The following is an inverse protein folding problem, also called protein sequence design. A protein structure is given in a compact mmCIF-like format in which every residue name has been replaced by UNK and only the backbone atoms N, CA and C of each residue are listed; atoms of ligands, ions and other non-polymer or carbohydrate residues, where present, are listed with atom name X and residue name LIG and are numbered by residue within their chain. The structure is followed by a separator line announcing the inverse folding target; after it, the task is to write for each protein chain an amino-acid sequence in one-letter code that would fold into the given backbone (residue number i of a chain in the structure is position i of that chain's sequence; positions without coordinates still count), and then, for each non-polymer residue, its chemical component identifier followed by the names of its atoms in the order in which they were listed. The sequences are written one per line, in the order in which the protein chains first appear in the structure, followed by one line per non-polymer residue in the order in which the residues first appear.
data_IF_227150223893
#
_entry.id   IF_227150223893
#
_cell.length_a   1.000
_cell.length_b   1.000
_cell.length_c   1.000
_cell.angle_alpha   90.00
_cell.angle_beta   90.00
_cell.angle_gamma   90.00
#
_symmetry.space_group_name_H-M   'P 1'
#
loop_
_entity.id
_entity.type
_entity.pdbx_description
1 polymer ?
#
# COMPACT_ATOMS: atom_id res chain seq x y z
N UNK A 1 63.38 -64.03 27.58
CA UNK A 1 62.74 -64.09 26.35
C UNK A 1 61.08 -64.03 26.28
N UNK A 2 60.92 -62.94 27.13
CA UNK A 2 59.66 -62.21 26.76
C UNK A 2 59.09 -60.65 26.81
N UNK A 3 60.62 -60.21 26.59
CA UNK A 3 60.28 -58.56 26.26
C UNK A 3 59.62 -58.26 25.13
N UNK A 4 60.35 -59.02 23.57
CA UNK A 4 60.10 -58.54 22.51
C UNK A 4 58.42 -58.39 22.02
N UNK A 5 57.97 -59.48 22.30
CA UNK A 5 56.36 -60.05 22.16
C UNK A 5 55.21 -58.92 22.33
N UNK A 6 55.62 -58.39 23.75
CA UNK A 6 54.90 -57.01 23.83
C UNK A 6 55.00 -56.01 23.41
N UNK A 7 56.16 -55.59 22.92
CA UNK A 7 56.38 -54.34 22.35
C UNK A 7 55.79 -53.92 21.13
N UNK A 8 55.69 -55.71 20.53
CA UNK A 8 54.99 -55.47 18.67
C UNK A 8 53.46 -55.68 18.87
N UNK A 9 53.35 -56.19 19.98
CA UNK A 9 51.51 -56.03 20.19
C UNK A 9 50.98 -54.78 20.32
N UNK A 10 51.80 -53.66 21.47
CA UNK A 10 51.56 -52.31 21.58
C UNK A 10 51.22 -51.59 20.63
N UNK A 11 52.67 -51.98 19.78
CA UNK A 11 52.67 -51.02 18.15
C UNK A 11 51.38 -51.73 17.38
N UNK A 12 50.89 -52.42 17.44
CA UNK A 12 49.81 -52.95 16.72
C UNK A 12 48.29 -52.69 17.27
N UNK A 13 48.43 -52.27 18.36
CA UNK A 13 47.28 -51.60 18.78
C UNK A 13 47.32 -50.12 18.81
N UNK A 14 48.34 -49.71 18.64
CA UNK A 14 48.32 -47.96 18.53
C UNK A 14 47.83 -47.83 17.47
N UNK A 15 48.73 -48.46 16.18
CA UNK A 15 48.21 -48.47 14.58
C UNK A 15 46.63 -48.51 14.57
N UNK A 16 46.00 -48.88 15.17
CA UNK A 16 44.51 -49.34 15.06
C UNK A 16 43.42 -48.70 16.02
N UNK A 17 43.98 -47.82 16.64
CA UNK A 17 43.59 -46.81 17.48
C UNK A 17 43.61 -45.54 16.71
N UNK A 18 45.04 -45.19 15.66
CA UNK A 18 44.82 -44.06 14.78
C UNK A 18 44.20 -43.64 13.60
N UNK A 19 43.61 -44.90 12.66
CA UNK A 19 42.91 -44.90 12.02
C UNK A 19 41.37 -45.14 12.14
N UNK A 20 41.25 -45.71 13.19
CA UNK A 20 39.69 -45.69 14.02
C UNK A 20 39.32 -44.50 14.26
N UNK A 21 39.95 -43.13 14.54
CA UNK A 21 39.33 -41.75 14.95
C UNK A 21 39.13 -41.31 13.55
N UNK A 22 40.36 -41.87 12.46
CA UNK A 22 40.04 -41.02 11.00
C UNK A 22 38.67 -41.44 10.77
N UNK A 23 38.19 -42.45 10.51
CA UNK A 23 37.23 -43.63 9.87
C UNK A 23 35.62 -42.75 10.92
N UNK A 24 35.91 -42.32 12.00
CA UNK A 24 34.44 -41.91 12.82
C UNK A 24 34.81 -40.38 12.15
N UNK A 25 35.37 -39.78 12.24
CA UNK A 25 35.51 -38.69 11.80
C UNK A 25 34.86 -38.42 10.46
N UNK A 26 35.39 -38.90 9.01
CA UNK A 26 35.02 -39.08 7.99
C UNK A 26 33.41 -39.78 8.02
N UNK A 27 32.87 -40.28 8.67
CA UNK A 27 31.63 -41.09 9.30
C UNK A 27 30.73 -39.74 9.62
N UNK A 28 31.23 -39.16 10.60
CA UNK A 28 30.34 -37.82 11.05
C UNK A 28 30.57 -36.43 10.32
N UNK A 29 31.49 -36.49 9.47
CA UNK A 29 31.34 -35.49 7.89
C UNK A 29 30.59 -35.83 7.42
N UNK A 30 30.48 -37.50 6.54
CA UNK A 30 29.22 -38.04 5.54
C UNK A 30 27.99 -37.57 6.34
N UNK A 31 27.52 -37.53 7.34
CA UNK A 31 26.33 -37.42 7.74
C UNK A 31 25.65 -36.00 8.03
N UNK A 32 26.80 -34.91 8.07
CA UNK A 32 26.41 -33.75 8.04
C UNK A 32 26.25 -33.01 6.70
N UNK A 33 26.10 -34.14 5.52
CA UNK A 33 25.73 -33.46 4.48
C UNK A 33 24.23 -33.48 3.83
N UNK A 34 23.58 -34.00 4.53
CA UNK A 34 22.14 -34.24 3.95
C UNK A 34 21.01 -33.28 4.66
N UNK A 35 21.44 -32.12 4.92
CA UNK A 35 20.74 -30.95 5.22
C UNK A 35 20.13 -30.30 4.05
N UNK A 36 19.36 -31.11 2.84
CA UNK A 36 18.75 -30.21 2.03
C UNK A 36 17.60 -29.76 2.09
N UNK A 37 17.40 -28.49 2.71
CA UNK A 37 16.93 -27.28 2.91
C UNK A 37 16.27 -27.25 1.68
N UNK A 38 14.76 -27.38 1.72
CA UNK A 38 13.55 -27.73 0.67
C UNK A 38 13.11 -26.16 0.94
N UNK A 39 14.37 -24.99 -0.71
CA UNK A 39 14.43 -23.50 -0.42
C UNK A 39 12.94 -23.53 -0.36
N UNK A 40 11.97 -22.44 0.08
CA UNK A 40 10.83 -21.98 0.07
C UNK A 40 10.28 -21.44 -1.25
N UNK A 41 9.46 -21.48 -1.82
CA UNK A 41 9.48 -21.13 -3.22
C UNK A 41 9.18 -19.85 -3.42
N UNK A 42 10.56 -19.10 -4.31
CA UNK A 42 10.33 -18.30 -5.08
C UNK A 42 9.07 -17.31 -5.44
N UNK A 43 8.82 -15.64 -4.69
CA UNK A 43 7.42 -15.27 -5.52
C UNK A 43 7.53 -14.92 -6.55
N UNK A 44 6.47 -15.27 -7.20
CA UNK A 44 6.27 -14.67 -8.69
C UNK A 44 5.19 -13.27 -8.97
N UNK A 45 5.93 -12.13 -9.04
CA UNK A 45 4.81 -11.20 -9.18
C UNK A 45 5.18 -10.39 -10.43
N UNK A 46 4.22 -10.73 -11.43
CA UNK A 46 4.59 -10.56 -12.77
C UNK A 46 3.46 -9.31 -13.35
N UNK A 47 3.49 -9.01 -14.30
CA UNK A 47 2.07 -7.92 -15.05
C UNK A 47 2.62 -7.34 -16.25
N UNK A 48 1.90 -6.95 -17.03
CA UNK A 48 1.79 -5.79 -18.08
C UNK A 48 1.01 -4.90 -18.30
N UNK A 49 1.32 -3.92 -18.56
CA UNK A 49 0.70 -2.46 -18.82
C UNK A 49 0.12 -2.44 -20.37
N UNK A 50 -0.81 -2.18 -20.50
CA UNK A 50 -1.75 -1.53 -22.21
C UNK A 50 -2.80 -0.53 -21.81
N UNK A 51 -2.51 0.33 -23.21
CA UNK A 51 -3.65 1.35 -23.23
C UNK A 51 -5.15 0.77 -23.07
N UNK A 52 -5.77 1.69 -22.75
CA UNK A 52 -7.51 0.69 -22.04
C UNK A 52 -8.09 1.59 -23.11
N UNK A 53 -8.43 1.68 -24.12
CA UNK A 53 -9.06 2.37 -25.09
C UNK A 53 -9.85 3.84 -25.16
N UNK A 54 -9.57 4.78 -23.95
CA UNK A 54 -9.76 6.52 -23.69
C UNK A 54 -8.13 6.49 -23.26
N UNK A 55 -7.94 7.86 -23.68
CA UNK A 55 -6.49 8.43 -23.09
C UNK A 55 -6.55 8.60 -21.52
N UNK A 56 -5.26 8.55 -20.88
CA UNK A 56 -4.91 8.48 -19.72
C UNK A 56 -5.01 7.09 -19.28
N UNK A 57 -6.36 6.28 -19.54
CA UNK A 57 -6.75 5.17 -19.06
C UNK A 57 -6.16 3.74 -19.58
N UNK A 58 -5.11 3.27 -18.51
CA UNK A 58 -4.57 1.92 -18.60
C UNK A 58 -5.12 0.72 -17.89
N UNK A 59 -4.75 -0.66 -18.60
CA UNK A 59 -5.04 -1.89 -18.31
C UNK A 59 -3.87 -2.55 -17.50
N UNK A 60 -3.97 -2.96 -16.73
CA UNK A 60 -2.63 -3.68 -15.62
C UNK A 60 -3.55 -4.94 -15.48
N UNK A 61 -2.54 -6.19 -16.00
CA UNK A 61 -3.05 -7.66 -16.01
C UNK A 61 -1.82 -8.08 -15.53
N UNK A 62 -1.60 -8.83 -14.40
CA UNK A 62 -0.80 -10.00 -13.84
C UNK A 62 -1.38 -10.85 -13.23
N UNK A 63 0.16 -11.84 -13.04
CA UNK A 63 0.23 -13.54 -13.15
C UNK A 63 1.04 -13.48 -11.37
N UNK A 64 0.97 -14.26 -10.31
CA UNK A 64 1.43 -14.48 -9.33
C UNK A 64 1.19 -15.95 -8.59
N UNK A 65 2.53 -16.38 -7.76
CA UNK A 65 2.12 -17.35 -7.24
C UNK A 65 1.30 -17.20 -5.65
N UNK A 66 0.81 -15.95 -5.37
CA UNK A 66 0.26 -15.81 -3.67
C UNK A 66 -1.12 -16.37 -4.15
N UNK A 67 -1.33 -16.41 -2.63
CA UNK A 67 -2.96 -17.29 -2.10
C UNK A 67 -3.34 -16.75 -2.85
N UNK A 68 -4.76 -17.22 -3.16
CA UNK A 68 -6.24 -16.59 -3.65
C UNK A 68 -6.69 -15.37 -2.07
N UNK A 69 -7.27 -14.37 -2.61
CA UNK A 69 -7.33 -13.40 -1.80
C UNK A 69 -6.69 -12.64 -1.11
N UNK A 70 -5.25 -12.75 -1.42
CA UNK A 70 -4.11 -12.00 -1.26
C UNK A 70 -4.43 -10.69 -2.19
N UNK A 71 -4.13 -9.70 -1.37
CA UNK A 71 -4.50 -8.05 -1.50
C UNK A 71 -3.37 -7.57 -2.95
N UNK A 72 -3.21 -7.12 -3.51
CA UNK A 72 -1.76 -6.36 -4.45
C UNK A 72 -2.33 -4.98 -4.60
N UNK A 73 -1.74 -3.58 -4.02
CA UNK A 73 -2.36 -2.48 -4.37
C UNK A 73 -0.88 -2.36 -6.17
N UNK A 74 -1.55 -1.75 -6.46
CA UNK A 74 -0.96 -1.05 -8.02
C UNK A 74 -1.11 0.55 -7.98
N UNK A 75 -0.27 0.88 -8.57
CA UNK A 75 -0.07 2.12 -8.28
C UNK A 75 0.41 3.18 -9.56
N UNK A 76 0.21 3.86 -10.18
CA UNK A 76 1.11 4.66 -11.03
C UNK A 76 1.80 5.99 -10.92
N UNK A 77 3.11 5.79 -11.25
CA UNK A 77 4.15 7.04 -10.08
C UNK A 77 4.40 7.93 -11.57
N UNK A 78 4.49 9.12 -11.16
CA UNK A 78 5.27 10.11 -12.10
C UNK A 78 5.99 10.79 -11.18
N UNK A 79 7.20 10.93 -11.74
CA UNK A 79 8.47 11.24 -10.78
C UNK A 79 8.67 13.15 -11.37
N UNK A 80 8.84 14.15 -10.33
CA UNK A 80 8.78 15.26 -10.73
C UNK A 80 10.03 15.57 -9.78
N UNK A 81 10.22 16.71 -10.70
CA UNK A 81 11.88 17.95 -10.11
C UNK A 81 11.07 19.03 -10.24
N UNK A 82 12.32 19.79 -9.15
CA UNK A 82 11.80 21.22 -9.68
C UNK A 82 12.65 21.92 -10.82
N UNK A 83 12.00 23.05 -11.40
CA UNK A 83 12.51 23.41 -12.80
C UNK A 83 13.84 23.96 -12.96
N UNK A 84 14.47 24.14 -11.56
CA UNK A 84 15.48 24.80 -11.64
C UNK A 84 16.80 23.60 -11.48
N UNK A 85 16.52 22.22 -11.69
CA UNK A 85 17.37 21.25 -11.08
C UNK A 85 17.65 20.52 -12.29
N UNK A 86 19.01 20.09 -12.67
CA UNK A 86 18.97 19.37 -14.47
C UNK A 86 18.83 17.77 -13.95
N UNK A 87 18.44 16.74 -14.73
CA UNK A 87 18.24 15.45 -14.55
C UNK A 87 19.79 14.50 -14.80
N UNK A 88 20.67 14.84 -13.34
CA UNK A 88 21.34 13.62 -12.82
C UNK A 88 21.31 12.52 -12.99
N UNK A 89 21.84 11.63 -13.34
CA UNK A 89 21.71 10.13 -12.92
C UNK A 89 21.85 9.13 -12.06
N UNK A 90 21.81 10.38 -10.87
CA UNK A 90 22.05 10.15 -9.51
C UNK A 90 21.72 10.90 -8.83
N UNK A 91 20.54 10.25 -7.72
CA UNK A 91 20.19 11.13 -6.42
C UNK A 91 18.87 10.63 -5.81
N UNK A 92 18.70 10.30 -4.54
CA UNK A 92 17.34 9.49 -3.78
C UNK A 92 16.22 10.33 -3.68
N UNK A 93 16.68 11.57 -3.95
CA UNK A 93 15.41 12.38 -3.47
C UNK A 93 14.26 12.92 -4.83
N UNK A 94 14.26 11.96 -5.64
CA UNK A 94 12.93 12.37 -6.48
C UNK A 94 11.83 12.26 -6.00
N UNK A 95 10.94 13.24 -5.95
CA UNK A 95 9.62 13.77 -5.77
C UNK A 95 8.76 13.09 -6.99
N UNK A 96 7.81 12.27 -6.50
CA UNK A 96 6.79 11.59 -7.32
C UNK A 96 5.51 11.81 -6.75
N UNK A 97 4.54 11.92 -7.88
CA UNK A 97 3.28 12.17 -7.80
C UNK A 97 2.66 10.50 -8.41
N UNK A 98 1.48 9.98 -7.28
CA UNK A 98 0.98 8.80 -7.41
C UNK A 98 -0.26 9.65 -8.34
N UNK A 99 -0.63 8.91 -9.63
CA UNK A 99 -1.59 9.58 -10.78
C UNK A 99 -2.85 8.70 -9.84
N UNK A 100 -2.70 7.23 -10.17
CA UNK A 100 -4.01 6.67 -9.72
C UNK A 100 -3.02 5.40 -8.53
N UNK A 101 -4.43 4.75 -7.94
CA UNK A 101 -3.52 3.89 -7.18
C UNK A 101 -4.92 3.21 -6.60
N UNK A 102 -4.99 1.70 -6.76
CA UNK A 102 -6.43 0.66 -6.89
C UNK A 102 -5.84 -0.42 -6.47
N UNK A 103 -6.56 -0.82 -5.18
CA UNK A 103 -6.58 -2.30 -4.31
C UNK A 103 -7.13 -3.42 -4.86
N UNK A 104 -6.13 -4.85 -5.82
CA UNK A 104 -6.91 -5.61 -6.47
C UNK A 104 -6.82 -6.91 -5.89
N UNK A 105 -7.47 -7.85 -5.98
CA UNK A 105 -7.18 -9.17 -5.25
C UNK A 105 -7.12 -10.26 -6.16
N UNK A 106 -6.01 -11.09 -6.01
CA UNK A 106 -6.09 -12.20 -6.49
C UNK A 106 -6.91 -13.30 -6.68
N UNK A 107 -7.23 -14.16 -8.33
CA UNK A 107 -8.03 -14.56 -7.90
C UNK A 107 -6.96 -15.80 -8.95
N UNK A 108 -7.17 -17.03 -8.59
CA UNK A 108 -6.44 -17.85 -8.95
C UNK A 108 -5.00 -17.64 -9.40
N UNK A 109 -4.36 -17.28 -8.95
CA UNK A 109 -3.06 -16.91 -9.31
C UNK A 109 -3.34 -15.36 -10.38
N UNK A 110 -3.77 -14.94 -10.59
CA UNK A 110 -4.38 -13.97 -11.50
C UNK A 110 -4.84 -12.95 -10.78
N UNK A 111 -4.85 -11.18 -11.53
CA UNK A 111 -4.88 -10.02 -11.26
C UNK A 111 -5.38 -8.95 -11.99
N UNK A 112 -5.50 -8.25 -12.17
CA UNK A 112 -6.46 -7.47 -13.48
C UNK A 112 -7.19 -6.25 -12.46
N UNK A 113 -6.65 -4.97 -12.83
CA UNK A 113 -7.37 -3.63 -12.74
C UNK A 113 -6.75 -2.78 -13.55
N UNK A 114 -7.77 -1.48 -13.76
CA UNK A 114 -7.49 0.08 -14.43
C UNK A 114 -7.15 0.91 -13.70
N UNK A 115 -6.44 1.73 -14.23
CA UNK A 115 -5.50 2.79 -13.48
C UNK A 115 -5.91 3.95 -14.83
N UNK A 116 -6.79 5.23 -14.18
CA UNK A 116 -7.07 6.26 -14.77
C UNK A 116 -5.78 7.44 -14.46
N UNK A 117 -4.90 7.77 -15.21
CA UNK A 117 -3.76 8.67 -14.91
C UNK A 117 -4.40 10.05 -14.76
N UNK A 118 -5.52 10.74 -15.53
CA UNK A 118 -5.94 11.61 -16.03
C UNK A 118 -7.47 12.04 -15.17
N UNK A 119 -7.59 13.06 -14.63
CA UNK A 119 -8.73 13.92 -13.74
C UNK A 119 -9.28 15.01 -14.58
N UNK A 120 -10.32 15.05 -14.87
CA UNK A 120 -10.99 16.29 -14.90
C UNK A 120 -10.91 17.41 -14.39
N UNK A 121 -10.13 18.94 -14.15
CA UNK A 121 -10.31 19.55 -13.59
C UNK A 121 -11.83 20.57 -13.84
N UNK A 122 -11.68 21.20 -12.43
CA UNK A 122 -12.85 22.12 -12.61
C UNK A 122 -13.23 23.05 -13.72
N UNK A 123 -12.05 23.55 -15.06
CA UNK A 123 -12.49 23.92 -15.88
C UNK A 123 -12.50 23.37 -17.44
N UNK A 124 -12.66 21.82 -16.48
CA UNK A 124 -13.01 21.06 -17.85
C UNK A 124 -11.59 20.69 -18.63
N UNK A 125 -10.34 20.66 -17.91
CA UNK A 125 -9.23 20.59 -18.25
C UNK A 125 -8.76 19.13 -18.26
N UNK A 126 -8.20 18.17 -19.06
CA UNK A 126 -7.55 16.82 -18.58
C UNK A 126 -6.10 17.65 -17.91
N UNK A 127 -6.04 16.96 -16.72
CA UNK A 127 -4.88 17.05 -15.99
C UNK A 127 -4.44 15.49 -14.54
N UNK A 128 -3.06 16.04 -14.71
CA UNK A 128 -2.85 14.58 -13.83
C UNK A 128 -2.77 15.52 -12.27
N UNK A 129 -2.93 14.32 -11.27
CA UNK A 129 -3.17 15.07 -9.86
C UNK A 129 -2.19 16.06 -9.17
N UNK A 130 -0.89 16.08 -9.81
CA UNK A 130 -0.01 16.72 -9.41
C UNK A 130 -0.28 18.29 -10.18
N UNK A 131 -0.79 18.40 -11.12
CA UNK A 131 -1.19 19.80 -11.67
C UNK A 131 -1.93 20.24 -11.34
N UNK A 132 -3.24 19.67 -10.75
CA UNK A 132 -4.27 20.45 -9.89
C UNK A 132 -3.68 20.78 -8.20
N UNK A 133 -2.74 19.71 -8.34
CA UNK A 133 -1.98 20.41 -6.54
C UNK A 133 -1.53 21.39 -6.77
N UNK A 134 -0.25 21.81 -7.77
CA UNK A 134 0.80 22.67 -8.55
C UNK A 134 0.24 23.87 -8.63
N UNK A 135 -1.08 23.94 -9.01
CA UNK A 135 -2.35 24.99 -9.06
C UNK A 135 -2.53 25.71 -8.13
N UNK A 136 -2.65 24.93 -7.09
CA UNK A 136 -2.60 25.87 -5.55
C UNK A 136 -1.75 25.85 -4.83
N UNK A 137 -0.33 25.50 -4.85
CA UNK A 137 1.10 26.02 -3.77
C UNK A 137 1.68 26.93 -4.69
N UNK A 138 1.50 27.02 -5.98
CA UNK A 138 2.59 27.40 -6.62
C UNK A 138 3.89 27.51 -7.01
N UNK A 139 4.29 26.06 -6.82
CA UNK A 139 5.35 25.54 -6.68
C UNK A 139 5.83 25.62 -8.89
N UNK A 140 6.91 24.81 -9.02
CA UNK A 140 7.20 25.02 -10.16
C UNK A 140 7.42 23.92 -10.66
N UNK A 141 7.46 22.60 -11.38
CA UNK A 141 7.02 21.37 -11.03
C UNK A 141 7.79 20.53 -12.69
N UNK A 142 8.77 19.94 -13.29
CA UNK A 142 9.05 19.39 -14.54
C UNK A 142 8.56 18.24 -14.30
N UNK A 143 7.84 17.49 -15.52
CA UNK A 143 7.68 15.74 -14.94
C UNK A 143 8.52 14.74 -15.61
N UNK A 144 8.82 14.18 -14.90
CA UNK A 144 9.21 12.67 -16.25
C UNK A 144 8.42 12.58 -17.68
N UNK A 145 8.82 12.14 -18.27
CA UNK A 145 8.31 11.80 -19.70
C UNK A 145 7.59 10.00 -19.31
N UNK A 146 7.82 9.63 -18.32
CA UNK A 146 7.66 7.96 -17.94
C UNK A 146 6.90 7.91 -16.63
N UNK A 147 6.31 6.85 -17.03
CA UNK A 147 5.37 6.86 -15.52
C UNK A 147 5.50 5.32 -15.19
N UNK A 148 6.17 5.31 -13.98
CA UNK A 148 6.18 3.75 -13.18
C UNK A 148 5.11 3.18 -12.98
N UNK A 149 4.95 2.22 -13.66
CA UNK A 149 3.63 1.25 -12.60
C UNK A 149 4.63 -0.19 -11.74
N UNK A 150 3.97 0.07 -10.42
CA UNK A 150 4.07 -0.32 -9.70
C UNK A 150 3.17 -1.46 -8.69
N UNK A 151 3.20 -2.64 -8.82
CA UNK A 151 2.88 -3.85 -8.01
C UNK A 151 3.59 -3.88 -6.76
N UNK A 152 2.61 -4.34 -5.71
CA UNK A 152 2.97 -4.10 -3.98
C UNK A 152 2.33 -5.41 -3.39
N UNK A 153 2.81 -6.22 -3.07
CA UNK A 153 2.22 -7.51 -1.98
C UNK A 153 2.66 -7.10 -0.59
N UNK A 154 1.88 -6.36 0.12
CA UNK A 154 2.49 -6.36 2.06
C UNK A 154 1.94 -7.24 2.46
N UNK A 155 2.22 -8.30 3.32
CA UNK A 155 1.58 -9.55 3.93
C UNK A 155 0.68 -8.72 5.08
N UNK A 156 1.68 -7.57 5.89
CA UNK A 156 1.13 -7.21 7.00
C UNK A 156 -0.09 -6.22 6.98
N UNK A 157 0.00 -5.58 5.58
CA UNK A 157 -0.89 -4.86 5.09
C UNK A 157 -2.52 -5.19 4.50
N UNK A 158 -2.54 -6.95 4.71
CA UNK A 158 -3.90 -7.58 4.34
C UNK A 158 -4.79 -7.28 5.02
N UNK A 159 -6.00 -6.82 4.78
CA UNK A 159 -7.55 -6.20 5.02
C UNK A 159 -8.24 -7.72 5.63
N UNK A 160 -8.65 -7.68 6.55
CA UNK A 160 -9.87 -9.25 6.93
C UNK A 160 -10.55 -9.09 5.92
N UNK A 161 -11.09 -10.19 5.38
CA UNK A 161 -12.12 -10.62 4.71
C UNK A 161 -13.48 -10.51 5.67
N UNK A 162 -14.37 -9.80 5.98
CA UNK A 162 -15.63 -9.80 6.48
C UNK A 162 -16.67 -10.36 5.36
N UNK A 163 -17.30 -11.73 5.44
CA UNK A 163 -18.63 -12.25 6.38
C UNK A 163 -18.66 -13.14 7.53
N UNK A 164 -17.96 -14.04 7.53
CA UNK A 164 -17.78 -15.38 8.08
C UNK A 164 -16.93 -15.38 9.17
N UNK A 165 -15.98 -14.80 9.48
CA UNK A 165 -14.43 -14.90 10.07
C UNK A 165 -14.60 -14.54 11.40
N UNK A 166 -15.72 -14.11 11.71
CA UNK A 166 -15.63 -13.59 13.84
C UNK A 166 -15.97 -14.96 14.25
N UNK A 167 -15.75 -16.32 13.60
CA UNK A 167 -15.99 -17.57 14.46
C UNK A 167 -14.88 -18.06 13.99
N UNK A 168 -13.65 -17.95 13.67
CA UNK A 168 -12.45 -18.42 13.20
C UNK A 168 -10.88 -17.34 13.67
N UNK A 169 -10.30 -17.97 14.89
CA UNK A 169 -9.18 -17.61 15.44
C UNK A 169 -8.11 -18.52 14.20
N UNK A 170 -8.81 -19.17 13.16
CA UNK A 170 -7.67 -19.80 12.71
C UNK A 170 -7.49 -20.14 11.07
N UNK A 171 -8.45 -19.04 10.68
CA UNK A 171 -7.97 -18.69 8.90
C UNK A 171 -7.39 -17.44 8.69
N UNK A 172 -6.14 -17.75 9.69
CA UNK A 172 -5.26 -16.27 9.47
C UNK A 172 -5.20 -16.53 7.79
N UNK A 173 -4.68 -15.76 6.95
CA UNK A 173 -4.30 -16.13 5.52
C UNK A 173 -2.82 -16.63 5.87
N UNK A 174 -2.55 -17.77 5.29
CA UNK A 174 -1.51 -18.66 5.02
C UNK A 174 -0.51 -17.67 4.64
N UNK A 175 0.03 -16.52 4.91
CA UNK A 175 1.26 -15.70 4.39
C UNK A 175 2.53 -16.51 4.50
N UNK A 176 2.79 -17.02 2.64
CA UNK A 176 4.08 -17.65 2.88
C UNK A 176 5.39 -16.46 3.37
N UNK A 177 6.32 -17.58 4.02
CA UNK A 177 7.07 -17.14 3.88
C UNK A 177 7.72 -16.25 2.51
N UNK A 178 8.29 -14.49 2.38
CA UNK A 178 8.82 -14.07 1.66
C UNK A 178 10.06 -14.16 1.35
N UNK A 179 10.37 -15.61 0.45
CA UNK A 179 11.49 -15.81 -0.15
C UNK A 179 11.79 -15.18 -1.95
N UNK A 180 12.69 -14.22 -2.60
CA UNK A 180 13.32 -14.30 -3.51
C UNK A 180 13.58 -12.50 -4.20
N UNK A 181 14.16 -12.36 -5.28
CA UNK A 181 14.42 -11.51 -5.67
C UNK A 181 13.67 -10.31 -5.92
N UNK A 182 12.51 -10.33 -6.05
CA UNK A 182 11.56 -9.09 -5.53
C UNK A 182 11.08 -9.11 -4.02
N UNK A 183 11.68 -9.42 -3.20
CA UNK A 183 11.67 -9.45 -1.77
C UNK A 183 12.55 -7.94 -1.33
N UNK A 184 11.93 -7.01 -0.57
CA UNK A 184 12.42 -5.78 -0.14
C UNK A 184 11.71 -6.05 1.45
N UNK A 185 12.41 -4.90 2.03
CA UNK A 185 12.37 -4.38 3.03
C UNK A 185 12.25 -3.27 3.61
N UNK A 186 10.53 -2.79 3.80
CA UNK A 186 10.72 -1.60 4.53
C UNK A 186 11.76 -0.74 5.68
N UNK A 187 11.86 0.14 6.07
CA UNK A 187 12.63 0.80 7.26
C UNK A 187 12.45 0.52 8.60
N UNK A 188 11.39 -0.43 9.02
CA UNK A 188 11.09 -0.92 10.08
C UNK A 188 11.14 -2.72 9.80
N UNK A 189 12.27 -2.64 8.82
CA UNK A 189 12.91 -4.52 8.52
C UNK A 189 11.33 -5.18 7.80
N UNK A 190 10.34 -4.60 7.26
CA UNK A 190 8.64 -5.68 6.99
C UNK A 190 9.22 -6.06 5.65
N UNK A 191 8.90 -7.30 5.23
CA UNK A 191 9.26 -7.80 3.94
C UNK A 191 8.23 -7.22 2.89
N UNK A 192 8.11 -6.88 1.80
CA UNK A 192 7.47 -6.55 0.87
C UNK A 192 7.74 -7.20 -0.19
N UNK A 193 6.96 -7.55 -1.09
CA UNK A 193 7.04 -8.04 -2.93
C UNK A 193 6.72 -6.67 -3.51
N UNK A 194 7.65 -6.27 -4.57
CA UNK A 194 7.58 -5.48 -6.02
C UNK A 194 8.12 -5.84 -7.02
N UNK A 195 6.90 -5.45 -7.62
CA UNK A 195 7.15 -5.54 -9.41
C UNK A 195 7.11 -3.98 -9.57
N UNK A 196 7.69 -3.79 -10.85
CA UNK A 196 7.50 -2.59 -11.64
C UNK A 196 7.88 -2.85 -13.31
N UNK A 197 7.18 -1.75 -13.94
CA UNK A 197 7.58 -1.41 -15.56
C UNK A 197 7.04 -0.29 -15.29
N UNK A 198 7.81 0.74 -16.25
CA UNK A 198 8.33 2.03 -16.47
C UNK A 198 7.70 2.29 -18.32
N UNK A 199 6.35 3.17 -18.57
CA UNK A 199 6.39 3.36 -19.88
C UNK A 199 6.20 4.77 -20.09
N UNK A 200 6.34 5.42 -21.47
CA UNK A 200 6.51 6.43 -21.88
C UNK A 200 4.56 6.79 -21.95
N UNK A 201 4.51 7.78 -21.44
CA UNK A 201 2.74 8.44 -21.23
C UNK A 201 2.86 10.14 -21.06
N UNK A 202 2.36 10.31 -22.41
CA UNK A 202 2.19 12.21 -22.70
C UNK A 202 1.70 12.39 -21.27
N UNK A 203 1.36 13.59 -21.23
CA UNK A 203 1.06 14.60 -20.47
C UNK A 203 -0.42 15.14 -20.76
N UNK A 204 -1.37 15.14 -20.33
CA UNK A 204 -2.64 15.57 -20.60
C UNK A 204 -2.81 15.89 -21.48
N UNK A 205 -4.12 16.34 -22.58
CA UNK A 205 -4.18 16.83 -23.67
C UNK A 205 -5.70 17.23 -23.95
N UNK A 206 -6.12 18.09 -23.78
CA UNK A 206 -7.78 18.14 -24.30
C UNK A 206 -8.54 18.39 -22.64
N UNK A 207 -9.92 18.45 -23.51
CA UNK A 207 -10.74 18.95 -22.47
C UNK A 207 -12.10 17.71 -22.48
N UNK A 208 -12.39 17.50 -21.05
CA UNK A 208 -13.73 16.96 -21.37
C UNK A 208 -14.74 17.94 -19.93
N UNK A 209 -15.91 17.85 -20.34
CA UNK A 209 -17.05 18.37 -19.83
C UNK A 209 -17.00 18.13 -18.04
N UNK A 210 -16.60 18.93 -17.40
CA UNK A 210 -16.43 18.22 -15.86
C UNK A 210 -17.65 17.65 -14.91
N UNK A 211 -17.22 16.79 -14.59
CA UNK A 211 -18.20 16.41 -13.82
C UNK A 211 -19.24 17.28 -12.94
N UNK A 212 -20.56 17.21 -12.77
CA UNK A 212 -21.20 17.67 -12.24
C UNK A 212 -21.01 17.18 -10.64
N UNK A 213 -20.60 18.23 -9.62
CA UNK A 213 -20.16 17.78 -8.29
C UNK A 213 -22.05 18.06 -7.43
N UNK A 214 -22.13 16.58 -7.34
CA UNK A 214 -23.06 15.83 -6.60
C UNK A 214 -23.47 16.47 -5.10
N UNK A 215 -24.43 16.69 -4.62
CA UNK A 215 -24.55 17.43 -2.85
C UNK A 215 -23.75 16.08 -2.34
N UNK A 216 -23.62 15.07 -2.74
CA UNK A 216 -23.13 13.92 -2.20
C UNK A 216 -21.36 13.79 -1.97
N UNK A 217 -20.94 15.12 -3.23
CA UNK A 217 -19.75 14.87 -3.36
C UNK A 217 -18.90 15.91 -2.34
N UNK A 218 -19.73 16.72 -1.52
CA UNK A 218 -19.63 18.17 -0.92
C UNK A 218 -19.89 17.41 0.45
N UNK A 219 -19.11 16.98 1.38
CA UNK A 219 -19.22 16.75 2.50
C UNK A 219 -19.90 15.42 3.14
N UNK A 220 -20.25 14.39 2.45
CA UNK A 220 -20.62 13.00 1.83
C UNK A 220 -21.96 13.43 2.20
N UNK A 221 -22.78 14.20 1.37
CA UNK A 221 -24.14 14.94 1.52
C UNK A 221 -24.26 15.84 2.44
N UNK A 222 -23.75 16.48 3.71
CA UNK A 222 -23.74 17.76 4.23
C UNK A 222 -23.87 19.13 3.48
N UNK A 223 -23.20 19.29 2.19
CA UNK A 223 -23.59 20.38 1.77
C UNK A 223 -22.49 21.74 2.48
N UNK A 224 -23.26 22.80 2.41
CA UNK A 224 -22.78 24.01 2.84
C UNK A 224 -23.38 24.04 4.65
N UNK A 225 -23.98 23.19 4.93
CA UNK A 225 -24.52 23.24 5.78
C UNK A 225 -24.53 24.14 7.34
N UNK A 226 -22.90 24.30 7.38
CA UNK A 226 -22.44 25.04 8.36
C UNK A 226 -22.11 26.95 8.00
N UNK A 227 -22.43 27.29 6.47
CA UNK A 227 -22.86 28.63 6.33
C UNK A 227 -24.22 29.13 6.98
N UNK A 228 -24.13 29.38 8.11
CA UNK A 228 -25.17 30.65 8.68
C UNK A 228 -25.66 31.61 7.88
N UNK A 229 -26.53 31.62 7.05
CA UNK A 229 -26.91 32.89 6.34
C UNK A 229 -27.08 33.46 7.65
N UNK A 230 -26.82 35.05 7.31
CA UNK A 230 -26.89 35.80 8.60
C UNK A 230 -28.31 36.24 8.31
N UNK A 231 -28.87 36.36 9.70
CA UNK A 231 -30.45 36.48 10.13
C UNK A 231 -30.34 37.78 9.18
N UNK A 232 -31.66 37.91 8.15
CA UNK A 232 -32.07 39.02 7.88
C UNK A 232 -32.58 39.97 9.24
N UNK A 233 -31.94 41.30 8.67
CA UNK A 233 -31.81 42.33 9.73
C UNK A 233 -33.66 43.16 9.66
N UNK A 234 -34.40 42.77 10.70
CA UNK A 234 -35.56 42.91 10.53
C UNK A 234 -35.52 44.57 10.64
N UNK A 235 -35.49 45.64 9.23
CA UNK A 235 -36.00 46.79 9.77
C UNK A 235 -37.23 46.89 9.67
N UNK A 236 -38.20 46.47 10.88
CA UNK A 236 -39.34 46.72 10.97
C UNK A 236 -40.02 46.97 12.75
N UNK A 237 -39.81 47.82 13.09
CA UNK A 237 -40.14 48.36 14.44
C UNK A 237 -41.38 47.45 14.76
N UNK A 238 -41.34 46.58 15.37
CA UNK A 238 -42.28 46.13 16.11
C UNK A 238 -42.99 47.09 17.05
N UNK A 239 -44.69 47.52 16.74
CA UNK A 239 -45.20 47.64 17.95
C UNK A 239 -45.43 46.77 19.23
N UNK A 240 -45.14 47.42 19.95
CA UNK A 240 -45.35 46.40 21.41
C UNK A 240 -46.90 46.25 21.49
N UNK A 241 -47.06 45.22 21.14
CA UNK A 241 -48.66 44.54 21.72
C UNK A 241 -48.87 43.84 22.74
N UNK A 242 -49.05 43.90 24.16
CA UNK A 242 -49.30 43.82 25.36
C UNK A 242 -50.13 42.37 25.16
N UNK A 243 -49.58 40.88 25.60
CA UNK A 243 -50.04 40.14 25.96
C UNK A 243 -49.57 39.50 26.76
N UNK A 244 -50.65 39.15 28.52
CA UNK A 244 -50.16 38.31 29.72
C UNK A 244 -50.36 36.91 28.86
N UNK A 245 -50.48 35.88 29.49
CA UNK A 245 -50.98 34.59 29.79
C UNK A 245 -50.16 33.87 28.62
N UNK A 246 -48.95 33.16 28.77
CA UNK A 246 -49.07 31.42 28.65
C UNK A 246 -47.88 31.21 29.28
N UNK A 247 -47.85 30.27 30.22
CA UNK A 247 -46.24 29.27 30.62
C UNK A 247 -45.88 28.70 29.53
N UNK A 248 -44.89 28.93 29.03
CA UNK A 248 -43.46 27.64 28.16
C UNK A 248 -43.70 26.46 28.92
N UNK A 249 -44.09 25.33 29.18
CA UNK A 249 -43.74 24.57 29.54
C UNK A 249 -42.10 24.12 28.81
N UNK A 250 -41.20 24.17 29.57
CA UNK A 250 -39.81 23.72 29.65
C UNK A 250 -39.64 22.44 30.40
N UNK A 251 -38.72 21.25 29.59
CA UNK A 251 -38.72 20.35 30.13
C UNK A 251 -36.58 20.51 30.49
N UNK A 252 -36.52 21.42 30.40
CA UNK A 252 -35.15 21.93 31.04
C UNK A 252 -34.94 22.00 32.51
N UNK A 253 -34.17 20.94 33.38
CA UNK A 253 -34.02 21.40 34.48
C UNK A 253 -33.65 22.46 35.16
N UNK A 254 -34.37 22.82 36.29
CA UNK A 254 -34.45 24.50 36.80
C UNK A 254 -33.06 24.62 37.07
N UNK A 255 -33.11 25.77 37.04
CA UNK A 255 -31.44 26.55 37.23
C UNK A 255 -31.15 26.68 38.64
N UNK A 256 -30.37 26.91 39.43
CA UNK A 256 -29.77 27.15 40.74
C UNK A 256 -30.44 28.03 41.06
N UNK A 257 -30.44 29.53 40.27
CA UNK A 257 -31.15 30.74 40.68
C UNK A 257 -32.72 30.56 41.32
N UNK A 258 -33.61 29.39 40.83
CA UNK A 258 -35.27 29.65 40.74
C UNK A 258 -35.28 28.27 41.90
N UNK A 259 -33.86 27.67 42.63
CA UNK A 259 -34.41 26.98 43.68
C UNK A 259 -34.49 27.61 44.93
N UNK A 260 -34.50 29.15 45.20
CA UNK A 260 -34.44 29.99 46.11
C UNK A 260 -35.55 30.93 46.28
N UNK A 261 -36.79 31.02 45.36
CA UNK A 261 -37.91 31.59 45.60
C UNK A 261 -38.97 30.71 46.23
#
# INVERSE_FOLDING_TARGET
MFNNYYQLLLQKIRTLYSGSRLAVIVLLLLWCTSCSSKGSPDIKLQFEVQPAGRSGLYSVTGNTNLPNQSQIIVAALRYLRPLDQEWLDSEPNLNYAILDRKLVWVKKGKWETTLNLWQVAPDGRLQEAWQIAQARSGTSLDPAPEVSFVATFEPEGQLPTSENEKTSENKKVEIPELEGSLVRFTNEGQPYVKASQTLRVPLPSGRRPPTEIKPEDINDGWGNRYQLKPEPKNLNPIPQKNSKDMPSQTTAPLSPSEFLR
#
